data_IF_919096366002
#
_entry.id   IF_919096366002
#
_cell.length_a   1.000
_cell.length_b   1.000
_cell.length_c   1.000
_cell.angle_alpha   90.00
_cell.angle_beta   90.00
_cell.angle_gamma   90.00
#
_symmetry.space_group_name_H-M   'P 1'
#
loop_
_entity.id
_entity.type
_entity.pdbx_description
1 polymer ?
#
# COMPACT_ATOMS: atom_id res chain seq x y z
N UNK A 1 -41.51 -12.36 -7.42
CA UNK A 1 -40.54 -11.47 -6.93
C UNK A 1 -40.94 -12.07 -5.49
N UNK A 2 -39.80 -12.27 -4.92
CA UNK A 2 -40.36 -12.64 -3.79
C UNK A 2 -40.60 -11.14 -3.01
N UNK A 3 -41.38 -11.61 -1.78
CA UNK A 3 -42.23 -10.44 -0.60
C UNK A 3 -40.40 -10.12 -0.38
N UNK A 4 -40.79 -8.59 0.37
CA UNK A 4 -39.71 -7.95 1.65
C UNK A 4 -40.27 -8.55 2.88
N UNK A 5 -38.78 -9.25 3.57
CA UNK A 5 -38.91 -9.74 4.57
C UNK A 5 -39.20 -8.78 5.49
N UNK A 6 -40.78 -9.04 6.53
CA UNK A 6 -41.32 -8.77 6.99
C UNK A 6 -40.68 -8.19 8.66
N UNK A 7 -39.67 -8.75 8.73
CA UNK A 7 -39.25 -8.49 10.34
C UNK A 7 -37.34 -8.75 10.07
N UNK A 8 -36.32 -8.09 10.73
CA UNK A 8 -34.79 -8.18 10.51
C UNK A 8 -35.00 -9.54 11.38
N UNK A 9 -34.14 -10.35 10.26
CA UNK A 9 -33.38 -11.31 10.95
C UNK A 9 -31.96 -12.12 10.50
N UNK A 10 -30.90 -11.64 11.77
CA UNK A 10 -29.93 -11.58 11.71
C UNK A 10 -29.23 -12.86 11.44
N UNK A 11 -29.96 -13.91 11.30
CA UNK A 11 -29.54 -14.94 10.62
C UNK A 11 -29.71 -15.68 9.69
N UNK A 12 -30.11 -14.86 8.72
CA UNK A 12 -30.77 -14.63 7.06
C UNK A 12 -29.35 -15.08 6.16
N UNK A 13 -29.63 -15.20 5.66
CA UNK A 13 -28.30 -15.52 4.72
C UNK A 13 -27.65 -14.51 3.90
N UNK A 14 -29.20 -13.02 3.63
CA UNK A 14 -28.66 -12.24 3.27
C UNK A 14 -28.12 -11.13 4.15
N UNK A 15 -28.15 -11.46 5.66
CA UNK A 15 -27.58 -10.68 6.35
C UNK A 15 -25.88 -10.82 7.09
N UNK A 16 -25.47 -12.34 6.57
CA UNK A 16 -24.12 -12.76 6.84
C UNK A 16 -23.20 -11.94 5.44
N UNK A 17 -22.15 -11.23 6.10
CA UNK A 17 -21.30 -10.31 5.74
C UNK A 17 -20.19 -11.46 5.15
N UNK A 18 -19.78 -10.99 3.86
CA UNK A 18 -18.63 -11.89 3.06
C UNK A 18 -17.59 -11.33 4.34
N UNK A 19 -16.88 -12.63 3.83
CA UNK A 19 -15.37 -12.63 4.62
C UNK A 19 -14.27 -11.38 4.04
N UNK A 20 -13.92 -10.57 5.13
CA UNK A 20 -12.53 -9.30 4.40
C UNK A 20 -11.67 -10.15 3.60
N UNK A 21 -11.38 -9.78 2.28
CA UNK A 21 -10.10 -9.90 1.48
C UNK A 21 -9.06 -10.57 2.18
N UNK A 22 -8.71 -11.76 2.37
CA UNK A 22 -7.87 -12.28 2.54
C UNK A 22 -7.01 -12.96 1.85
N UNK A 23 -5.73 -12.71 1.83
CA UNK A 23 -4.66 -13.66 1.39
C UNK A 23 -3.46 -13.87 2.19
N UNK A 24 -3.07 -15.07 2.14
CA UNK A 24 -1.56 -15.24 3.06
C UNK A 24 -0.87 -14.98 2.32
N UNK A 25 0.39 -14.67 2.93
CA UNK A 25 1.72 -14.09 2.37
C UNK A 25 2.69 -15.20 1.99
N UNK A 26 3.08 -14.89 1.24
CA UNK A 26 4.09 -16.08 0.24
C UNK A 26 5.98 -15.73 0.87
N UNK A 27 6.37 -16.59 1.42
CA UNK A 27 7.91 -16.10 1.81
C UNK A 27 8.61 -16.44 0.52
N UNK A 28 9.20 -15.60 -0.13
CA UNK A 28 10.47 -16.08 -1.01
C UNK A 28 12.18 -16.37 -1.14
N UNK A 29 12.29 -15.60 0.43
CA UNK A 29 13.48 -16.01 1.02
C UNK A 29 13.76 -15.35 2.19
N UNK A 30 14.65 -15.63 3.04
CA UNK A 30 14.61 -14.76 4.62
C UNK A 30 14.53 -13.49 4.70
N UNK A 31 14.56 -13.00 3.58
CA UNK A 31 14.31 -11.30 3.41
C UNK A 31 13.04 -10.88 2.91
N UNK A 32 12.76 -11.73 2.25
CA UNK A 32 11.42 -11.12 0.97
C UNK A 32 10.06 -11.99 1.29
N UNK A 33 9.34 -11.02 1.09
CA UNK A 33 8.18 -12.15 1.41
C UNK A 33 6.68 -11.31 0.50
N UNK A 34 6.15 -12.26 -0.27
CA UNK A 34 4.91 -11.63 -1.45
C UNK A 34 4.04 -11.86 -0.32
N UNK A 35 3.54 -10.21 -0.41
CA UNK A 35 1.54 -10.35 -0.25
C UNK A 35 0.76 -9.81 -1.66
N UNK A 36 0.13 -10.96 -1.60
CA UNK A 36 -0.64 -10.47 -2.78
C UNK A 36 -1.82 -9.28 -2.39
N UNK A 37 -2.64 -8.74 -3.16
CA UNK A 37 -3.55 -7.79 -2.96
C UNK A 37 -4.74 -8.11 -1.75
N UNK A 38 -5.08 -7.20 -1.08
CA UNK A 38 -5.98 -7.45 -0.07
C UNK A 38 -7.01 -6.67 -0.73
N UNK A 39 -7.16 -6.45 -1.48
CA UNK A 39 -8.76 -5.97 -2.17
C UNK A 39 -9.92 -6.58 -2.72
N UNK A 40 -10.89 -6.40 -2.78
CA UNK A 40 -11.84 -7.46 -3.15
C UNK A 40 -11.63 -8.07 -4.58
N UNK A 41 -10.84 -7.35 -5.30
CA UNK A 41 -10.41 -7.15 -6.60
C UNK A 41 -9.66 -8.77 -6.83
N UNK A 42 -8.59 -9.27 -5.49
CA UNK A 42 -7.67 -10.10 -5.62
C UNK A 42 -6.84 -10.04 -6.70
N UNK A 43 -6.58 -9.19 -7.51
CA UNK A 43 -5.53 -9.14 -8.50
C UNK A 43 -4.94 -7.55 -8.67
N UNK A 44 -4.00 -7.17 -8.86
CA UNK A 44 -3.12 -5.43 -9.10
C UNK A 44 -2.09 -6.06 -9.58
N UNK A 45 -1.79 -4.38 -9.64
CA UNK A 45 -0.18 -4.21 -10.24
C UNK A 45 1.31 -4.80 -9.61
N UNK A 46 2.12 -5.08 -9.38
CA UNK A 46 3.23 -4.93 -9.03
C UNK A 46 4.08 -3.89 -8.25
N UNK A 47 4.41 -4.13 -7.02
CA UNK A 47 5.03 -2.94 -6.31
C UNK A 47 6.16 -3.40 -5.22
N UNK A 48 7.28 -3.18 -4.89
CA UNK A 48 8.29 -3.30 -4.48
C UNK A 48 8.32 -2.67 -3.10
N UNK A 49 8.35 -3.10 -1.79
CA UNK A 49 9.15 -1.69 -1.30
C UNK A 49 10.51 -2.65 -0.86
N UNK A 50 11.06 -1.64 -0.48
CA UNK A 50 12.25 -2.00 0.53
C UNK A 50 12.41 -1.11 2.03
N UNK A 51 12.62 -2.22 3.10
CA UNK A 51 12.16 -1.92 4.28
C UNK A 51 13.48 -1.84 5.23
N UNK A 52 13.42 -0.97 6.02
CA UNK A 52 14.97 -0.96 6.84
C UNK A 52 14.21 -2.06 8.13
N UNK A 53 15.61 -2.75 8.31
CA UNK A 53 15.35 -3.73 9.64
C UNK A 53 14.51 -3.89 10.67
N UNK A 54 14.40 -2.51 11.36
CA UNK A 54 13.53 -1.57 12.00
C UNK A 54 11.80 -1.96 11.89
N UNK A 55 11.74 -2.51 10.59
CA UNK A 55 10.31 -2.45 10.57
C UNK A 55 9.40 -4.03 10.72
N UNK A 56 10.40 -5.05 11.04
CA UNK A 56 9.92 -6.03 11.49
C UNK A 56 9.00 -6.52 12.80
N UNK A 57 7.40 -6.82 12.40
CA UNK A 57 6.83 -6.65 13.30
C UNK A 57 6.79 -7.46 14.59
N UNK A 58 7.40 -8.19 14.77
CA UNK A 58 8.36 -9.32 15.70
C UNK A 58 9.28 -8.42 16.80
N UNK A 59 10.10 -7.48 16.69
CA UNK A 59 10.74 -6.17 17.32
C UNK A 59 9.79 -5.46 17.86
N UNK A 60 8.34 -5.24 17.77
CA UNK A 60 7.79 -4.15 18.36
C UNK A 60 6.90 -4.48 19.32
N UNK A 61 6.77 -3.90 20.61
CA UNK A 61 6.04 -3.92 22.24
C UNK A 61 4.84 -3.53 21.80
N UNK A 62 4.35 -2.91 21.34
CA UNK A 62 3.08 -2.52 20.58
C UNK A 62 2.29 -2.46 19.44
N UNK A 63 0.90 -2.75 19.03
CA UNK A 63 0.66 -2.56 17.45
C UNK A 63 0.29 -1.13 17.55
N UNK A 64 0.27 -0.59 16.11
CA UNK A 64 0.39 0.28 16.17
C UNK A 64 -0.86 0.79 15.20
N UNK A 65 -1.72 1.44 15.51
CA UNK A 65 -3.16 1.91 15.24
C UNK A 65 -3.19 2.00 13.23
N UNK A 66 -1.92 2.53 12.53
CA UNK A 66 -1.59 2.41 11.42
C UNK A 66 -1.36 0.97 10.65
N UNK A 67 -1.82 0.80 9.87
CA UNK A 67 -1.47 -0.97 9.14
C UNK A 67 0.18 -0.48 8.89
N UNK A 68 0.54 -1.83 9.00
CA UNK A 68 2.73 -1.64 8.56
C UNK A 68 2.52 -1.80 6.95
N UNK A 69 3.44 -0.62 6.35
CA UNK A 69 3.39 -0.48 4.78
C UNK A 69 3.23 -1.98 3.83
N UNK A 70 3.72 -3.47 4.04
CA UNK A 70 2.92 -4.63 3.29
C UNK A 70 1.78 -4.38 3.89
N UNK A 71 1.15 -4.21 4.68
CA UNK A 71 -0.49 -4.57 4.63
C UNK A 71 -1.04 -2.99 3.83
N UNK A 72 -0.92 -2.75 4.48
CA UNK A 72 -1.37 -0.90 3.59
C UNK A 72 -1.32 -0.72 2.52
N UNK A 73 0.13 -1.00 1.33
CA UNK A 73 -0.05 -1.09 0.04
C UNK A 73 -0.78 -2.41 -0.75
N UNK A 74 -0.88 -3.83 -0.05
CA UNK A 74 -1.92 -4.47 -0.57
C UNK A 74 -3.42 -4.70 -0.33
N UNK A 75 -3.23 -3.40 0.74
CA UNK A 75 -5.28 -2.91 1.09
C UNK A 75 -5.57 -2.17 0.21
N UNK A 76 -4.42 -1.00 -0.63
CA UNK A 76 -4.73 -0.13 -1.61
C UNK A 76 -4.66 -1.26 -3.03
N UNK A 77 -4.36 -2.51 -3.00
CA UNK A 77 -5.28 -3.60 -3.75
C UNK A 77 -3.67 -3.57 -5.17
N UNK A 78 -2.48 -3.14 -4.80
CA UNK A 78 -1.16 -3.69 -5.22
C UNK A 78 -1.22 -5.23 -4.52
N UNK A 79 -0.42 -5.62 -5.59
CA UNK A 79 0.65 -7.51 -5.14
C UNK A 79 1.92 -6.30 -4.83
N UNK A 80 2.10 -7.70 -3.22
CA UNK A 80 3.44 -6.57 -3.09
C UNK A 80 5.00 -7.60 -2.79
N UNK A 81 6.06 -7.13 -3.18
CA UNK A 81 7.03 -7.63 -2.84
C UNK A 81 7.85 -7.35 -1.62
N UNK A 82 7.96 -7.04 -0.38
CA UNK A 82 8.43 -6.38 0.40
C UNK A 82 10.04 -7.09 1.08
N UNK A 83 10.65 -6.53 0.72
CA UNK A 83 12.98 -7.09 0.74
C UNK A 83 13.20 -6.02 2.76
N UNK A 84 12.81 -6.55 3.50
CA UNK A 84 13.53 -6.19 4.74
C UNK A 84 15.18 -6.42 4.83
N UNK A 85 16.08 -5.41 4.81
CA UNK A 85 17.65 -5.84 5.28
C UNK A 85 18.38 -4.60 4.99
N UNK A 86 19.47 -4.46 4.95
CA UNK A 86 20.40 -3.73 4.59
C UNK A 86 20.28 -3.54 2.89
N UNK A 87 20.50 -2.28 2.32
CA UNK A 87 20.42 -2.21 0.78
C UNK A 87 21.49 -3.58 0.27
N UNK A 88 21.46 -4.57 -0.44
CA UNK A 88 22.13 -4.85 -1.30
C UNK A 88 21.30 -5.53 -2.87
N UNK A 89 20.20 -3.79 -3.37
CA UNK A 89 18.89 -3.82 -4.16
C UNK A 89 18.96 -5.11 -5.57
N UNK A 90 20.24 -4.95 -5.62
CA UNK A 90 20.04 -5.34 -7.30
C UNK A 90 19.73 -7.05 -7.61
N UNK A 91 20.27 -7.93 -6.84
CA UNK A 91 19.70 -9.73 -7.01
C UNK A 91 18.45 -9.58 -6.44
N UNK A 92 17.87 -8.67 -5.09
CA UNK A 92 16.49 -9.00 -4.48
C UNK A 92 15.63 -8.15 -5.24
N UNK A 93 15.88 -7.07 -6.24
CA UNK A 93 14.90 -6.03 -6.90
C UNK A 93 14.51 -7.21 -8.00
N UNK A 94 15.90 -7.96 -8.39
CA UNK A 94 15.75 -9.16 -9.78
C UNK A 94 14.73 -10.29 -9.88
N UNK A 95 14.95 -10.58 -8.56
CA UNK A 95 14.29 -12.00 -7.63
C UNK A 95 12.73 -11.36 -7.38
N UNK A 96 12.36 -10.58 -6.97
CA UNK A 96 11.32 -9.37 -6.66
C UNK A 96 10.18 -9.32 -8.24
N UNK A 97 11.21 -8.81 -8.59
CA UNK A 97 10.71 -8.61 -10.66
C UNK A 97 9.51 -9.75 -10.88
N UNK A 98 10.67 -11.21 -10.92
CA UNK A 98 10.28 -12.62 -11.29
C UNK A 98 9.45 -13.06 -10.60
N UNK A 99 9.42 -13.21 -9.42
CA UNK A 99 8.21 -13.23 -8.79
C UNK A 99 6.78 -13.06 -8.58
N UNK A 100 6.94 -11.46 -9.18
CA UNK A 100 5.89 -10.73 -9.42
C UNK A 100 5.15 -10.91 -10.61
N UNK A 101 6.19 -11.19 -11.80
CA UNK A 101 5.60 -11.99 -13.03
C UNK A 101 5.15 -13.29 -13.23
N UNK A 102 5.56 -14.31 -11.95
CA UNK A 102 5.39 -15.55 -12.04
C UNK A 102 4.44 -15.29 -11.29
N UNK A 103 3.71 -14.67 -10.52
CA UNK A 103 2.32 -14.74 -9.39
C UNK A 103 0.60 -14.48 -10.25
N UNK A 104 0.22 -15.11 -10.17
CA UNK A 104 -1.27 -14.99 -10.50
C UNK A 104 -2.26 -13.71 -10.25
N UNK A 105 -2.28 -13.02 -9.41
CA UNK A 105 -2.59 -12.13 -8.95
C UNK A 105 -2.09 -11.01 -9.43
N UNK A 106 -0.93 -10.63 -10.26
CA UNK A 106 -0.31 -9.59 -10.90
C UNK A 106 -0.84 -9.75 -12.21
N UNK A 107 -1.71 -7.90 -12.40
CA UNK A 107 -2.09 -8.00 -13.63
C UNK A 107 -1.46 -7.53 -14.76
N UNK A 108 -0.46 -6.52 -14.43
CA UNK A 108 0.25 -5.61 -14.97
C UNK A 108 1.89 -6.08 -15.13
N UNK A 109 2.13 -7.23 -15.54
CA UNK A 109 3.72 -7.51 -15.10
C UNK A 109 4.59 -7.03 -15.96
N UNK A 110 4.63 -5.85 -16.45
CA UNK A 110 5.26 -5.03 -17.15
C UNK A 110 5.68 -3.50 -16.98
N UNK A 111 5.18 -3.55 -15.77
CA UNK A 111 5.05 -2.04 -15.28
C UNK A 111 5.16 -2.26 -13.45
N UNK A 112 6.43 -2.24 -13.16
CA UNK A 112 6.10 -2.90 -11.49
C UNK A 112 6.93 -1.34 -10.66
N UNK A 113 6.37 -0.72 -9.68
CA UNK A 113 6.70 0.43 -8.72
C UNK A 113 7.64 0.05 -7.69
N UNK A 114 8.50 0.68 -7.07
CA UNK A 114 9.71 0.92 -6.01
C UNK A 114 8.98 1.82 -5.19
N UNK A 115 8.57 1.06 -4.14
CA UNK A 115 8.77 2.45 -2.72
C UNK A 115 9.75 1.78 -1.46
N UNK A 116 10.85 3.05 -1.29
CA UNK A 116 11.86 2.45 -0.59
C UNK A 116 11.22 3.85 0.77
N UNK A 117 11.87 2.86 2.17
CA UNK A 117 11.54 3.38 2.47
C UNK A 117 12.79 3.81 3.90
N UNK A 118 13.97 4.45 3.13
CA UNK A 118 15.27 4.49 3.23
C UNK A 118 16.04 4.92 2.30
N UNK A 119 17.15 5.47 1.65
CA UNK A 119 17.58 6.22 1.17
C UNK A 119 18.43 4.67 0.61
N UNK A 120 18.38 4.91 -1.27
CA UNK A 120 18.25 4.28 -2.16
C UNK A 120 20.32 4.18 -2.13
N UNK A 121 20.78 2.53 -2.00
CA UNK A 121 22.08 2.55 -1.66
C UNK A 121 22.58 1.40 -2.75
N UNK A 122 23.47 1.67 -4.06
CA UNK A 122 23.56 2.51 -4.43
C UNK A 122 22.56 3.60 -5.00
N UNK A 123 22.77 4.87 -4.84
CA UNK A 123 21.45 5.72 -5.68
C UNK A 123 20.99 5.34 -6.91
N UNK A 124 19.65 5.06 -7.00
CA UNK A 124 18.97 4.22 -8.16
C UNK A 124 19.91 3.75 -8.89
N UNK A 125 19.69 2.58 -8.70
CA UNK A 125 20.99 1.33 -9.38
C UNK A 125 20.89 1.89 -11.41
N UNK A 126 21.97 1.91 -11.80
CA UNK A 126 22.26 2.64 -13.05
C UNK A 126 21.76 1.07 -14.08
N UNK A 127 21.26 -0.23 -13.46
CA UNK A 127 20.76 -0.93 -14.17
C UNK A 127 19.65 -1.79 -13.12
N UNK A 128 18.24 -1.18 -13.62
CA UNK A 128 17.24 -1.68 -12.90
C UNK A 128 16.31 -2.53 -14.02
N UNK A 129 15.72 -3.59 -13.53
CA UNK A 129 14.80 -4.47 -14.66
C UNK A 129 14.02 -3.62 -15.21
N UNK A 130 13.59 -3.66 -16.62
CA UNK A 130 13.38 -2.63 -17.75
C UNK A 130 11.69 -2.77 -16.91
N UNK A 131 10.71 -3.60 -16.21
CA UNK A 131 9.44 -3.37 -15.97
C UNK A 131 9.60 -2.45 -14.77
N UNK A 132 10.52 -1.68 -14.18
CA UNK A 132 10.40 -0.95 -13.22
C UNK A 132 10.63 0.45 -13.63
N UNK A 133 8.91 1.03 -13.81
CA UNK A 133 8.59 2.02 -14.38
C UNK A 133 8.82 3.43 -13.49
N UNK A 134 9.00 3.07 -12.11
CA UNK A 134 9.06 4.48 -11.38
C UNK A 134 9.14 3.67 -10.16
N UNK A 135 9.63 4.88 -9.11
CA UNK A 135 10.57 4.93 -7.65
C UNK A 135 10.19 5.76 -7.03
N UNK A 136 9.63 5.88 -5.84
CA UNK A 136 9.21 6.61 -4.43
C UNK A 136 10.02 6.19 -3.44
N UNK A 137 10.82 7.48 -2.76
CA UNK A 137 11.93 7.19 -1.88
C UNK A 137 11.32 8.30 -0.75
N UNK A 138 11.16 7.36 0.61
CA UNK A 138 11.55 8.22 1.66
C UNK A 138 12.85 8.45 2.52
N UNK A 139 13.66 9.81 1.36
CA UNK A 139 14.87 9.91 1.58
C UNK A 139 15.11 11.44 0.69
N UNK A 140 16.28 12.29 1.17
CA UNK A 140 16.41 13.39 0.30
C UNK A 140 17.16 13.08 -0.89
N UNK A 141 16.61 13.82 -1.79
CA UNK A 141 17.15 13.43 -3.58
C UNK A 141 18.72 13.20 -3.28
N UNK A 142 19.21 12.55 -4.44
CA UNK A 142 20.50 12.76 -4.42
C UNK A 142 21.02 13.36 -5.96
N UNK A 143 22.03 13.83 -6.16
CA UNK A 143 22.65 14.83 -6.96
C UNK A 143 22.59 13.47 -8.27
N UNK A 144 22.18 12.26 -8.28
CA UNK A 144 22.65 11.36 -9.42
C UNK A 144 21.41 11.52 -10.37
N UNK A 145 21.49 11.64 -11.90
CA UNK A 145 19.98 11.11 -12.63
C UNK A 145 19.46 9.70 -12.13
N UNK A 146 18.32 9.20 -12.65
CA UNK A 146 17.54 8.57 -12.31
C UNK A 146 17.38 8.13 -13.78
N UNK A 147 17.15 7.05 -14.30
CA UNK A 147 16.26 6.38 -15.24
C UNK A 147 15.04 6.40 -15.57
N UNK A 148 14.20 6.68 -14.19
CA UNK A 148 12.98 6.52 -14.29
C UNK A 148 11.95 7.52 -13.38
N UNK A 149 11.49 7.62 -13.70
CA UNK A 149 10.84 8.87 -13.11
C UNK A 149 10.46 8.39 -11.67
N UNK A 150 11.18 9.54 -10.63
CA UNK A 150 11.68 9.66 -8.89
C UNK A 150 10.71 10.10 -8.44
N UNK A 151 10.09 10.07 -7.28
CA UNK A 151 9.32 10.83 -6.00
C UNK A 151 9.99 10.83 -4.68
N UNK A 152 10.74 12.09 -4.58
CA UNK A 152 11.34 11.95 -2.88
C UNK A 152 10.63 13.03 -1.71
N UNK A 153 10.23 12.38 -0.68
CA UNK A 153 9.80 12.10 0.48
C UNK A 153 10.79 12.67 1.41
N UNK A 154 11.22 14.47 1.33
CA UNK A 154 12.09 14.50 2.30
C UNK A 154 11.56 14.89 3.50
N UNK A 155 12.11 15.17 4.83
CA UNK A 155 11.97 15.18 6.31
C UNK A 155 13.23 16.78 6.16
N UNK A 156 12.40 17.32 7.18
CA UNK A 156 13.25 18.61 7.52
C UNK A 156 12.75 20.28 7.15
N UNK A 157 13.60 21.39 7.63
CA UNK A 157 12.88 22.76 7.90
C UNK A 157 13.10 23.12 6.29
N UNK A 158 12.62 22.81 5.43
CA UNK A 158 12.91 23.62 4.11
C UNK A 158 11.24 24.08 4.05
N UNK A 159 11.32 25.37 3.51
CA UNK A 159 9.70 25.68 3.80
C UNK A 159 8.61 24.78 2.31
N UNK A 160 7.78 24.42 3.09
CA UNK A 160 7.19 23.54 2.50
C UNK A 160 6.18 23.87 0.52
N UNK A 161 7.45 23.66 0.00
CA UNK A 161 7.53 24.23 -1.49
C UNK A 161 7.76 22.76 -2.11
N UNK A 162 6.89 21.99 -2.71
CA UNK A 162 7.19 20.79 -3.32
C UNK A 162 8.12 21.52 -4.93
N UNK A 163 9.22 21.19 -5.35
CA UNK A 163 10.35 21.34 -5.91
C UNK A 163 10.27 20.50 -6.94
N UNK A 164 9.92 20.80 -8.26
CA UNK A 164 9.81 19.88 -9.40
C UNK A 164 11.50 20.06 -10.16
N UNK A 165 12.16 19.48 -9.56
CA UNK A 165 13.48 19.23 -10.58
C UNK A 165 13.68 18.14 -11.60
N UNK A 166 14.01 18.89 -13.14
CA UNK A 166 14.42 17.93 -14.15
C UNK A 166 16.50 17.89 -13.84
N UNK A 167 16.47 16.73 -13.43
CA UNK A 167 18.10 16.18 -13.47
C UNK A 167 18.01 15.14 -14.62
N UNK A 168 18.87 15.78 -15.23
CA UNK A 168 18.77 14.67 -17.01
C UNK A 168 17.96 13.58 -17.01
N UNK A 169 17.55 13.55 -17.74
CA UNK A 169 16.88 11.82 -18.20
C UNK A 169 15.74 11.40 -17.50
N UNK A 170 14.87 11.74 -16.63
CA UNK A 170 13.98 11.60 -15.88
C UNK A 170 12.97 12.66 -14.71
N UNK A 171 12.00 12.94 -14.38
CA UNK A 171 11.38 14.06 -13.99
C UNK A 171 11.88 13.51 -12.79
N UNK A 172 12.40 14.18 -11.90
CA UNK A 172 12.28 14.46 -10.36
C UNK A 172 11.27 15.35 -9.54
N UNK A 173 10.48 14.56 -8.78
CA UNK A 173 9.67 15.06 -8.06
C UNK A 173 9.88 15.30 -6.22
N UNK A 174 9.74 16.18 -5.71
CA UNK A 174 10.29 16.20 -4.24
C UNK A 174 9.55 17.11 -3.43
N UNK A 175 8.81 16.20 -2.61
CA UNK A 175 8.12 17.09 -1.48
C UNK A 175 8.66 17.07 -0.08
N UNK A 176 8.28 18.11 0.93
CA UNK A 176 9.26 17.90 1.86
C UNK A 176 7.81 18.44 3.00
N UNK A 177 8.52 17.57 3.94
CA UNK A 177 7.76 17.78 5.26
C UNK A 177 8.27 18.21 6.79
N UNK A 178 7.75 19.46 6.81
CA UNK A 178 8.39 20.04 7.92
C UNK A 178 8.00 19.40 9.56
N UNK A 179 9.21 19.65 10.02
CA UNK A 179 9.15 19.20 11.68
C UNK A 179 9.14 17.56 11.60
N UNK A 180 9.51 16.38 10.54
CA UNK A 180 9.35 15.18 10.57
C UNK A 180 10.69 15.32 10.47
N UNK A 181 11.25 13.55 10.87
CA UNK A 181 12.29 13.16 11.03
C UNK A 181 12.29 11.19 10.09
N UNK A 182 13.33 11.23 9.84
CA UNK A 182 13.69 9.84 9.13
C UNK A 182 12.87 9.39 9.92
N UNK A 183 11.65 8.01 9.17
CA UNK A 183 10.71 7.22 9.31
C UNK A 183 9.47 7.41 9.98
N UNK A 184 9.01 8.89 9.47
CA UNK A 184 8.34 9.68 9.67
C UNK A 184 6.84 8.77 9.47
N UNK A 185 6.98 8.03 8.52
CA UNK A 185 5.83 7.35 7.69
C UNK A 185 5.66 5.74 8.47
N UNK A 186 6.61 5.19 9.33
CA UNK A 186 6.73 3.95 9.67
C UNK A 186 5.91 3.89 10.72
N UNK A 187 4.77 3.40 11.10
CA UNK A 187 3.86 2.80 12.24
C UNK A 187 5.05 2.34 13.23
N UNK A 188 5.62 1.72 13.42
CA UNK A 188 6.61 1.14 14.20
C UNK A 188 7.74 1.95 14.71
N UNK A 189 8.05 3.17 14.02
CA UNK A 189 8.92 3.82 14.44
C UNK A 189 8.68 5.32 15.76
N UNK A 190 9.55 5.49 16.44
CA UNK A 190 9.70 6.52 17.44
C UNK A 190 9.26 8.23 16.63
N UNK A 191 9.45 8.31 15.57
CA UNK A 191 9.38 9.17 14.35
C UNK A 191 8.00 9.21 14.01
N UNK A 192 7.34 8.26 13.92
CA UNK A 192 6.58 8.24 13.01
C UNK A 192 5.03 9.42 13.45
N UNK A 193 4.17 10.25 12.20
CA UNK A 193 3.88 11.36 12.66
C UNK A 193 2.29 10.96 11.39
N UNK A 194 1.26 10.71 11.76
CA UNK A 194 -0.07 10.59 11.42
C UNK A 194 -0.18 11.21 9.84
N UNK A 195 0.06 12.30 10.43
CA UNK A 195 -0.72 13.56 9.53
C UNK A 195 -0.19 13.76 8.37
N UNK A 196 1.25 13.84 8.20
CA UNK A 196 2.45 13.58 7.26
C UNK A 196 2.20 12.40 6.61
N UNK A 197 2.37 11.93 7.26
CA UNK A 197 2.46 10.27 6.62
C UNK A 197 1.18 9.72 6.07
N UNK A 198 0.07 9.95 6.54
CA UNK A 198 -0.97 10.37 5.49
C UNK A 198 -0.87 10.81 4.39
N UNK A 199 -0.80 12.38 4.61
CA UNK A 199 -0.01 12.90 3.09
C UNK A 199 0.61 12.57 2.35
N UNK A 200 2.19 12.04 2.92
CA UNK A 200 2.85 11.39 1.94
C UNK A 200 2.14 10.22 1.32
N UNK A 201 1.36 9.55 1.85
CA UNK A 201 1.10 8.14 1.51
C UNK A 201 0.19 8.20 0.19
N UNK A 202 -0.72 9.20 -0.06
CA UNK A 202 -2.33 10.02 -0.73
C UNK A 202 -0.72 10.49 -2.23
N UNK A 203 0.09 11.00 -1.77
CA UNK A 203 0.82 11.41 -2.94
C UNK A 203 1.64 10.69 -3.28
N UNK A 204 1.94 9.64 -2.47
CA UNK A 204 2.70 8.98 -3.35
C UNK A 204 1.90 7.61 -4.47
N UNK A 205 0.91 7.41 -3.79
CA UNK A 205 -0.40 6.34 -4.55
C UNK A 205 -1.17 7.07 -5.75
N UNK A 206 -0.94 8.30 -5.76
CA UNK A 206 -1.07 9.14 -7.01
C UNK A 206 -0.01 9.07 -7.96
N UNK A 207 1.01 9.54 -7.54
CA UNK A 207 2.60 9.12 -8.64
C UNK A 207 2.29 7.59 -8.85
N UNK A 208 2.15 6.63 -8.14
CA UNK A 208 2.47 5.37 -8.78
C UNK A 208 1.13 4.61 -9.54
N UNK A 209 0.14 5.22 -9.32
CA UNK A 209 -1.09 4.94 -10.18
C UNK A 209 -0.69 5.89 -12.14
N UNK A 210 0.17 7.15 -11.79
CA UNK A 210 0.43 7.71 -12.98
C UNK A 210 1.14 6.97 -13.78
N UNK A 211 2.47 6.53 -12.95
CA UNK A 211 3.39 5.48 -14.03
C UNK A 211 3.01 3.87 -13.97
N UNK A 212 2.44 3.33 -13.32
CA UNK A 212 2.43 2.27 -13.20
C UNK A 212 0.78 2.16 -14.02
N UNK A 213 -0.39 2.64 -13.93
CA UNK A 213 -1.89 2.92 -14.94
C UNK A 213 -2.47 2.11 -13.94
N UNK A 214 -2.22 1.86 -12.34
CA UNK A 214 -3.45 0.69 -11.24
C UNK A 214 -2.72 1.56 -10.21
N UNK A 215 -3.37 0.01 -8.97
CA UNK A 215 -4.80 -0.28 -9.37
C UNK A 215 -6.03 0.78 -9.79
N UNK A 216 -6.81 0.33 -11.01
CA UNK A 216 -8.32 0.81 -10.97
C UNK A 216 -9.21 0.17 -10.36
N UNK A 217 -10.12 1.08 -9.68
CA UNK A 217 -11.40 0.24 -8.83
C UNK A 217 -12.39 1.02 -9.76
N UNK A 218 -13.62 0.56 -10.10
CA UNK A 218 -14.91 0.97 -10.56
C UNK A 218 -15.67 1.33 -9.50
N UNK A 219 -15.78 2.82 -9.45
CA UNK A 219 -16.01 2.98 -7.81
C UNK A 219 -17.35 3.38 -8.59
N UNK A 220 -18.31 3.05 -9.10
CA UNK A 220 -19.46 2.75 -9.65
C UNK A 220 -20.35 1.98 -9.25
N UNK A 221 -19.39 0.57 -9.97
CA UNK A 221 -20.09 -1.05 -9.63
C UNK A 221 -20.07 -0.80 -7.72
N UNK A 222 -18.99 -0.07 -7.31
CA UNK A 222 -19.09 -0.37 -6.06
C UNK A 222 -20.13 0.46 -5.22
N UNK A 223 -20.41 1.25 -5.73
CA UNK A 223 -21.27 2.17 -5.49
C UNK A 223 -22.68 1.73 -5.43
N UNK A 224 -22.75 1.06 -6.96
CA UNK A 224 -24.33 0.37 -7.00
C UNK A 224 -24.25 -0.55 -6.14
N UNK A 225 -22.86 -1.69 -5.93
CA UNK A 225 -23.52 -2.88 -5.09
C UNK A 225 -23.59 -2.09 -3.49
N UNK A 226 -23.21 -1.32 -3.01
CA UNK A 226 -23.24 -1.00 -1.70
C UNK A 226 -25.15 -0.13 -1.75
N UNK A 227 -25.62 0.43 -2.38
CA UNK A 227 -26.80 1.24 -2.73
C UNK A 227 -28.10 0.23 -3.09
N UNK A 228 -27.63 -1.18 -3.65
CA UNK A 228 -28.27 -2.45 -3.51
C UNK A 228 -28.75 -2.58 -2.57
N UNK A 229 -27.60 -2.96 -1.70
CA UNK A 229 -27.69 -3.45 -0.07
C UNK A 229 -28.19 -2.62 0.96
N UNK A 230 -27.93 -1.21 0.90
CA UNK A 230 -28.48 -0.70 1.39
C UNK A 230 -30.00 -0.34 1.18
N UNK A 231 -30.55 -0.13 -0.01
CA UNK A 231 -31.95 0.41 0.00
C UNK A 231 -32.59 -0.37 -0.51
N UNK A 232 -32.67 -1.15 -1.59
CA UNK A 232 -33.35 -2.50 -1.77
C UNK A 232 -33.38 -3.94 -1.29
N UNK A 233 -32.23 -4.50 -0.74
CA UNK A 233 -32.37 -5.33 0.27
C UNK A 233 -32.13 -5.31 1.78
N UNK A 234 -31.92 -3.76 1.89
CA UNK A 234 -31.47 -3.51 3.63
C UNK A 234 -31.40 -4.35 4.48
N UNK A 235 -29.93 -4.81 3.77
CA UNK A 235 -28.96 -5.44 4.76
C UNK A 235 -28.01 -4.83 5.32
N UNK A 236 -27.84 -4.84 6.74
CA UNK A 236 -27.06 -3.86 7.24
C UNK A 236 -25.55 -4.83 6.83
N UNK A 237 -25.41 -5.93 7.52
CA UNK A 237 -24.43 -6.66 7.25
C UNK A 237 -23.41 -6.34 5.74
N UNK A 238 -24.37 -6.39 4.84
CA UNK A 238 -23.99 -6.30 3.58
C UNK A 238 -23.44 -5.31 3.18
N UNK A 239 -24.33 -4.05 3.58
CA UNK A 239 -24.04 -3.19 3.14
C UNK A 239 -22.33 -2.09 4.19
N UNK A 240 -22.33 -2.75 4.77
CA UNK A 240 -20.95 -2.64 6.64
C UNK A 240 -19.85 -3.27 4.73
N UNK A 241 -20.68 -4.49 4.50
CA UNK A 241 -20.12 -5.60 3.44
C UNK A 241 -18.81 -4.72 2.66
N UNK A 242 -20.09 -4.14 1.93
CA UNK A 242 -19.43 -2.58 0.93
C UNK A 242 -18.33 -1.77 1.13
N UNK A 243 -18.58 -1.37 2.52
CA UNK A 243 -17.39 0.01 2.87
C UNK A 243 -15.91 -0.82 2.92
N UNK A 244 -15.01 0.18 2.94
CA UNK A 244 -13.76 -0.26 2.92
C UNK A 244 -13.13 -0.67 4.68
N UNK A 245 -12.58 -1.60 4.62
CA UNK A 245 -12.12 -2.33 6.04
C UNK A 245 -11.73 -1.38 7.09
N UNK A 246 -10.85 -0.27 7.40
CA UNK A 246 -10.99 0.61 8.01
C UNK A 246 -12.03 1.22 8.79
N UNK A 247 -13.97 0.88 7.99
CA UNK A 247 -15.03 1.56 8.43
C UNK A 247 -15.45 0.03 8.98
N UNK A 248 -14.66 -0.97 9.01
CA UNK A 248 -15.63 -2.46 9.10
C UNK A 248 -14.92 -2.54 11.17
N UNK A 249 -14.08 -1.98 11.06
CA UNK A 249 -13.97 -2.40 12.93
C UNK A 249 -15.10 -1.95 13.58
N UNK A 250 -15.97 -3.06 13.47
CA UNK A 250 -16.65 -3.41 14.54
C UNK A 250 -16.53 -2.69 15.78
N UNK A 251 -17.38 -2.63 17.16
CA UNK A 251 -17.25 -2.17 18.53
C UNK A 251 -16.32 -3.71 19.03
N UNK A 252 -15.45 -3.41 20.26
CA UNK A 252 -14.92 -4.06 20.82
C UNK A 252 -16.03 -5.05 21.37
N UNK A 253 -15.98 -6.46 21.81
CA UNK A 253 -16.69 -7.05 22.60
C UNK A 253 -16.66 -6.62 23.67
N UNK A 254 -17.51 -6.33 24.22
CA UNK A 254 -18.17 -5.94 25.34
C UNK A 254 -17.87 -7.28 26.24
N UNK A 255 -17.11 -7.33 27.42
CA UNK A 255 -16.63 -8.46 28.31
C UNK A 255 -17.48 -8.03 29.25
N UNK A 256 -18.54 -9.11 29.29
CA UNK A 256 -19.72 -9.57 30.32
C UNK A 256 -18.98 -8.85 31.44
N UNK A 257 -19.47 -7.73 32.46
CA UNK A 257 -19.18 -7.62 33.57
C UNK A 257 -19.14 -8.70 34.34
N UNK A 258 -18.22 -9.38 35.28
CA UNK A 258 -18.25 -10.28 36.55
C UNK A 258 -18.83 -9.26 37.93
#
# INVERSE_FOLDING_TARGET
>A
MPHPPTSFDPTSADEQAPPPPSAPPEQLSPRAVLQPPLSRRGAGPGLILLLPDETEPSRRRQKPLDPDPVQKWAEEGFAVVAITGPPSPAHDIADAVEALKKHAAVDAKDKIGIVSYGPLHPPVPARMPPEIVCVAAFAEPAPSPSPVPTYFHACGARDGRETTGTTGHASASVSWYPNTRRHFVLPGSAAYSPAPASLAHTRNLAFLKKHIGGPVFDIEAVWEEHTRWEFERRSVAQTMATMVVRARRLPLPVSPAR
#
